data_IF_961260165175
#
_entry.id   IF_961260165175
#
_cell.length_a   1.000
_cell.length_b   1.000
_cell.length_c   1.000
_cell.angle_alpha   90.00
_cell.angle_beta   90.00
_cell.angle_gamma   90.00
#
_symmetry.space_group_name_H-M   'P 1'
#
loop_
_entity.id
_entity.type
_entity.pdbx_description
1 polymer ?
#
# COMPACT_ATOMS: atom_id res chain seq x y z
N UNK A 1 -42.49 -3.64 -13.18
CA UNK A 1 -41.13 -3.00 -13.14
C UNK A 1 -40.37 -2.86 -11.68
N UNK A 2 -38.85 -3.54 -12.07
CA UNK A 2 -38.79 -3.98 -10.92
C UNK A 2 -37.19 -3.14 -10.41
N UNK A 3 -37.15 -2.93 -9.49
CA UNK A 3 -36.45 -1.54 -9.13
C UNK A 3 -34.80 -2.07 -9.49
N UNK A 4 -34.74 -3.47 -9.73
CA UNK A 4 -33.08 -4.24 -10.03
C UNK A 4 -32.78 -4.01 -11.26
N UNK A 5 -33.72 -3.18 -12.13
CA UNK A 5 -33.88 -2.43 -13.72
C UNK A 5 -33.52 -1.20 -13.75
N UNK A 6 -33.07 -0.38 -12.36
CA UNK A 6 -32.79 0.78 -12.71
C UNK A 6 -31.40 0.92 -11.75
N UNK A 7 -30.79 0.16 -11.36
CA UNK A 7 -29.53 0.13 -10.76
C UNK A 7 -28.46 -1.11 -11.32
N UNK A 8 -28.33 -0.76 -12.74
CA UNK A 8 -27.27 -1.44 -13.30
C UNK A 8 -26.03 -1.98 -12.28
N UNK A 9 -25.41 -3.31 -12.26
CA UNK A 9 -24.33 -3.54 -11.53
C UNK A 9 -22.73 -2.60 -11.30
N UNK A 10 -23.15 -1.30 -11.03
CA UNK A 10 -21.79 -0.64 -11.06
C UNK A 10 -21.67 0.27 -9.71
N UNK A 11 -22.27 0.18 -8.57
CA UNK A 11 -21.92 0.77 -6.94
C UNK A 11 -21.63 0.46 -6.08
N UNK A 12 -20.65 -1.19 -5.68
CA UNK A 12 -20.09 -1.98 -4.93
C UNK A 12 -18.33 -1.47 -5.15
N UNK A 13 -18.00 -1.64 -6.30
CA UNK A 13 -16.75 -1.30 -7.10
C UNK A 13 -16.60 0.55 -6.66
N UNK A 14 -17.30 1.52 -7.24
CA UNK A 14 -17.04 2.63 -7.40
C UNK A 14 -17.32 3.41 -5.87
N UNK A 15 -18.14 2.79 -4.88
CA UNK A 15 -17.95 3.17 -3.50
C UNK A 15 -16.74 2.95 -3.06
N UNK A 16 -15.94 1.74 -3.45
CA UNK A 16 -14.26 2.05 -2.79
C UNK A 16 -13.70 2.97 -3.99
N UNK A 17 -13.97 3.08 -5.00
CA UNK A 17 -12.66 4.23 -5.19
C UNK A 17 -12.99 5.50 -5.18
N UNK A 18 -14.12 5.85 -4.48
CA UNK A 18 -14.66 7.78 -3.97
C UNK A 18 -13.65 7.18 -2.76
N UNK A 19 -13.29 6.54 -1.78
CA UNK A 19 -12.51 6.51 -0.12
C UNK A 19 -11.04 7.37 -0.59
N UNK A 20 -10.50 7.13 -1.52
CA UNK A 20 -9.29 7.46 -2.11
C UNK A 20 -8.96 9.22 -2.62
N UNK A 21 -10.22 9.92 -1.90
CA UNK A 21 -9.98 11.46 -1.93
C UNK A 21 -9.95 11.99 -0.84
N UNK A 22 -9.86 11.50 0.49
CA UNK A 22 -10.20 12.03 2.16
C UNK A 22 -8.86 11.44 2.64
N UNK A 23 -7.56 11.45 2.17
CA UNK A 23 -6.29 11.45 2.82
C UNK A 23 -5.73 12.58 2.78
N UNK A 24 -5.96 14.19 2.91
CA UNK A 24 -5.14 15.08 2.90
C UNK A 24 -5.34 15.86 4.35
N UNK A 25 -5.68 14.91 5.32
CA UNK A 25 -5.40 15.59 6.71
C UNK A 25 -4.94 14.50 8.10
N UNK A 26 -3.63 13.98 7.78
CA UNK A 26 -2.21 13.86 8.70
C UNK A 26 -0.89 13.52 8.01
N UNK A 27 -0.61 14.31 7.24
CA UNK A 27 0.59 14.38 6.79
C UNK A 27 1.64 15.10 7.38
N UNK A 28 1.82 14.99 8.77
CA UNK A 28 2.43 15.57 9.57
C UNK A 28 3.22 14.64 10.60
N UNK A 29 3.24 12.79 10.43
CA UNK A 29 3.81 12.17 10.53
C UNK A 29 5.10 11.87 9.46
N UNK A 30 5.79 12.65 9.59
CA UNK A 30 7.16 13.03 9.03
C UNK A 30 7.74 11.91 7.85
N UNK A 31 7.68 12.04 6.39
CA UNK A 31 7.58 10.94 5.42
C UNK A 31 8.41 10.05 5.48
N UNK A 32 9.61 10.57 6.55
CA UNK A 32 11.23 10.08 6.53
C UNK A 32 10.54 8.84 7.57
N UNK A 33 9.52 9.00 8.44
CA UNK A 33 8.75 7.77 9.66
C UNK A 33 8.44 6.52 9.04
N UNK A 34 7.70 7.16 7.79
CA UNK A 34 6.83 5.79 6.56
C UNK A 34 8.18 4.97 6.44
N UNK A 35 8.94 5.67 5.65
CA UNK A 35 10.07 5.06 5.00
C UNK A 35 11.27 4.14 5.49
N UNK A 36 11.38 4.65 7.05
CA UNK A 36 12.42 4.31 8.08
C UNK A 36 11.54 3.05 8.56
N UNK A 37 10.39 2.72 8.68
CA UNK A 37 8.87 1.98 9.39
C UNK A 37 9.46 0.63 8.10
N UNK A 38 8.86 1.26 7.07
CA UNK A 38 8.93 0.11 5.75
C UNK A 38 10.34 -0.78 6.25
N UNK A 39 11.42 0.12 6.00
CA UNK A 39 13.50 -0.53 6.27
C UNK A 39 12.98 -1.22 7.19
N UNK A 40 12.57 -0.93 8.29
CA UNK A 40 12.58 -2.13 9.85
C UNK A 40 11.80 -3.00 9.54
N UNK A 41 10.92 -2.99 8.89
CA UNK A 41 9.94 -4.23 8.37
C UNK A 41 10.64 -5.40 7.62
N UNK A 42 11.19 -4.96 6.56
CA UNK A 42 12.12 -5.25 5.48
C UNK A 42 13.33 -6.02 6.67
N UNK A 43 13.84 -5.36 7.73
CA UNK A 43 15.01 -5.85 8.32
C UNK A 43 14.64 -6.93 8.99
N UNK A 44 13.45 -6.97 9.52
CA UNK A 44 12.87 -7.62 10.38
C UNK A 44 12.29 -9.17 9.49
N UNK A 45 11.93 -8.91 8.67
CA UNK A 45 11.23 -9.88 7.31
C UNK A 45 11.95 -9.46 6.04
N UNK A 46 12.35 -9.85 5.11
CA UNK A 46 13.15 -9.59 4.42
C UNK A 46 11.74 -10.25 3.06
N UNK A 47 11.11 -10.89 3.72
CA UNK A 47 9.76 -11.25 2.49
C UNK A 47 8.51 -10.71 2.83
N UNK A 48 8.77 -9.86 3.44
CA UNK A 48 7.42 -9.06 4.16
C UNK A 48 6.82 -8.72 3.01
N UNK A 49 5.42 -9.07 2.37
CA UNK A 49 4.87 -8.10 1.54
C UNK A 49 4.30 -6.68 1.85
N UNK A 50 4.18 -6.36 0.22
CA UNK A 50 3.28 -4.72 -0.03
C UNK A 50 2.15 -4.87 1.29
N UNK A 51 1.38 -5.93 1.20
CA UNK A 51 -0.01 -6.22 1.94
C UNK A 51 0.28 -6.08 3.44
N UNK A 52 1.11 -7.13 3.66
CA UNK A 52 1.51 -7.58 5.34
C UNK A 52 1.67 -5.53 5.61
N UNK A 53 2.61 -5.00 4.75
CA UNK A 53 3.39 -3.76 5.05
C UNK A 53 2.22 -2.74 5.70
N UNK A 54 0.83 -2.79 4.59
CA UNK A 54 -0.06 -1.36 4.64
C UNK A 54 -1.31 -2.18 5.82
N UNK A 55 -1.09 -3.04 6.18
CA UNK A 55 -1.56 -3.76 7.46
C UNK A 55 -1.12 -3.38 8.62
N UNK A 56 0.49 -3.50 9.03
CA UNK A 56 0.86 -3.05 10.11
C UNK A 56 1.21 -1.75 10.24
N UNK A 57 1.59 -1.06 8.93
CA UNK A 57 1.40 0.42 9.10
C UNK A 57 0.41 1.10 8.74
N UNK A 58 -0.97 0.82 8.78
CA UNK A 58 -2.21 1.01 8.93
C UNK A 58 -2.43 2.06 8.05
N UNK A 59 -1.76 1.75 6.88
CA UNK A 59 -1.59 2.82 5.32
C UNK A 59 -1.77 2.10 3.99
N UNK A 60 -2.17 2.60 2.89
CA UNK A 60 -2.59 1.95 1.71
C UNK A 60 -1.47 1.56 1.13
N UNK A 61 -1.88 0.01 0.87
CA UNK A 61 -0.71 -0.49 -0.04
C UNK A 61 -0.14 0.26 -1.43
N UNK A 62 -1.38 0.94 -1.90
CA UNK A 62 -0.82 2.02 -2.57
C UNK A 62 0.48 3.18 -2.95
N UNK A 63 0.11 3.53 -1.26
CA UNK A 63 0.89 4.13 -0.84
C UNK A 63 2.50 3.32 -0.06
N UNK A 64 2.48 2.60 0.06
CA UNK A 64 3.87 1.60 0.58
C UNK A 64 4.22 1.47 -1.18
N UNK A 65 4.01 1.12 -1.94
CA UNK A 65 4.66 0.91 -3.34
C UNK A 65 4.40 2.26 -3.89
N UNK A 66 4.26 3.51 -3.33
CA UNK A 66 4.71 4.97 -3.84
C UNK A 66 5.98 5.15 -3.25
N UNK A 67 5.93 5.37 -2.16
CA UNK A 67 7.57 5.10 -0.86
C UNK A 67 8.52 4.57 -1.51
N UNK A 68 7.93 3.06 -1.50
CA UNK A 68 9.37 1.80 -1.87
C UNK A 68 9.90 2.62 -3.45
N UNK A 69 8.93 2.87 -4.34
CA UNK A 69 9.73 3.28 -5.60
C UNK A 69 10.36 4.57 -5.47
N UNK A 70 10.01 5.92 -4.43
CA UNK A 70 11.12 6.88 -4.05
C UNK A 70 12.08 6.79 -3.75
N UNK A 71 12.18 5.55 -2.73
CA UNK A 71 13.32 5.23 -2.30
C UNK A 71 14.58 4.22 -2.85
N UNK A 72 15.13 4.76 -2.56
CA UNK A 72 16.31 4.40 -3.95
C UNK A 72 17.61 3.37 -3.04
N UNK A 73 17.04 2.84 -1.99
CA UNK A 73 18.04 2.35 -0.93
C UNK A 73 17.44 0.94 -0.58
N UNK A 74 16.16 0.14 -1.12
CA UNK A 74 15.78 -1.03 -1.06
C UNK A 74 15.86 -0.99 -2.31
N UNK A 75 15.40 -2.86 -2.46
CA UNK A 75 15.30 -3.49 -4.24
C UNK A 75 14.60 -4.94 -3.60
N UNK A 76 13.88 -5.49 -4.42
CA UNK A 76 13.27 -6.53 -4.66
C UNK A 76 14.30 -7.42 -5.72
N UNK A 77 14.17 -8.60 -5.03
CA UNK A 77 15.25 -9.53 -5.73
C UNK A 77 14.21 -10.42 -5.91
N UNK A 78 14.00 -11.43 -7.19
CA UNK A 78 14.01 -12.34 -7.28
C UNK A 78 12.35 -12.41 -7.70
N UNK A 79 11.55 -13.23 -8.33
CA UNK A 79 10.14 -13.52 -8.60
C UNK A 79 9.18 -13.89 -7.81
N UNK A 80 7.84 -13.69 -7.65
CA UNK A 80 6.58 -14.47 -6.99
C UNK A 80 6.67 -14.41 -5.47
N UNK A 81 7.01 -15.81 -5.04
CA UNK A 81 6.92 -15.93 -3.86
C UNK A 81 8.32 -16.18 -3.56
N UNK A 82 9.46 -16.53 -4.19
CA UNK A 82 10.95 -16.94 -3.86
C UNK A 82 11.66 -15.74 -3.92
N UNK A 83 10.98 -14.32 -4.10
CA UNK A 83 11.62 -12.85 -3.61
C UNK A 83 11.65 -12.83 -2.17
N UNK A 84 12.47 -11.62 -2.28
CA UNK A 84 12.54 -11.04 -1.51
C UNK A 84 13.18 -9.64 -1.32
N UNK A 85 13.11 -8.60 -0.14
CA UNK A 85 13.78 -7.53 -0.22
C UNK A 85 14.78 -7.37 0.40
N UNK A 86 16.21 -6.74 -0.18
CA UNK A 86 17.37 -6.10 0.08
C UNK A 86 17.27 -5.02 0.23
N UNK A 87 18.43 -4.66 1.08
CA UNK A 87 18.55 -2.66 1.55
C UNK A 87 19.79 -3.04 0.84
N UNK A 88 20.04 -1.62 0.11
CA UNK A 88 21.30 -1.59 -0.72
C UNK A 88 22.21 -0.91 0.23
#
# INVERSE_FOLDING_TARGET
MNIRDLIGEATEYDKKLELDVTQDVTQDVNSNDLDTQIINLIKIDGKVSTEQMSKILEVSTRTIKRHIKEMNNIKYIGSGYSGHWEIL
#
